data_IF_598381385549
#
_entry.id   IF_598381385549
#
_cell.length_a   1.000
_cell.length_b   1.000
_cell.length_c   1.000
_cell.angle_alpha   90.00
_cell.angle_beta   90.00
_cell.angle_gamma   90.00
#
_symmetry.space_group_name_H-M   'P 1'
#
loop_
_entity.id
_entity.type
_entity.pdbx_description
1 polymer ?
#
# COMPACT_ATOMS: atom_id res chain seq x y z
N UNK A 1 30.59 -89.47 -43.34
CA UNK A 1 30.86 -88.39 -43.47
C UNK A 1 29.64 -87.45 -42.24
N UNK A 2 29.90 -86.95 -41.63
CA UNK A 2 29.87 -85.94 -40.31
C UNK A 2 29.67 -84.61 -40.44
N UNK A 3 28.70 -84.22 -40.58
CA UNK A 3 27.79 -82.81 -40.26
C UNK A 3 27.84 -82.21 -38.55
N UNK A 4 28.64 -81.14 -38.59
CA UNK A 4 28.60 -81.02 -37.15
C UNK A 4 27.47 -79.78 -37.20
N UNK A 5 26.87 -79.94 -35.97
CA UNK A 5 25.72 -78.71 -36.10
C UNK A 5 26.19 -77.87 -34.62
N UNK A 6 27.00 -76.41 -35.03
CA UNK A 6 27.21 -75.86 -34.28
C UNK A 6 26.06 -75.26 -33.16
N UNK A 7 25.54 -75.33 -32.49
CA UNK A 7 24.74 -74.80 -31.61
C UNK A 7 25.45 -73.32 -30.82
N UNK A 8 24.59 -72.41 -31.43
CA UNK A 8 24.88 -70.66 -30.56
C UNK A 8 24.26 -70.78 -29.36
N UNK A 9 24.95 -70.97 -28.51
CA UNK A 9 24.22 -70.66 -27.07
C UNK A 9 24.49 -69.01 -27.20
N UNK A 10 23.08 -68.46 -27.07
CA UNK A 10 22.73 -67.30 -26.60
C UNK A 10 22.64 -67.04 -25.42
N UNK A 11 22.88 -66.22 -24.18
CA UNK A 11 22.65 -66.35 -23.30
C UNK A 11 21.20 -65.16 -23.03
N UNK A 12 20.56 -65.27 -22.19
CA UNK A 12 18.90 -64.35 -22.18
C UNK A 12 19.57 -63.06 -21.75
N UNK A 13 19.20 -62.26 -22.39
CA UNK A 13 19.18 -60.26 -22.32
C UNK A 13 18.32 -60.40 -20.69
N UNK A 14 19.10 -60.24 -19.72
CA UNK A 14 18.30 -59.72 -18.69
C UNK A 14 17.59 -58.15 -18.60
N UNK A 15 16.32 -58.41 -19.21
CA UNK A 15 15.46 -56.83 -18.97
C UNK A 15 15.03 -56.39 -17.26
N UNK A 16 15.99 -56.36 -16.53
CA UNK A 16 16.07 -55.38 -15.65
C UNK A 16 15.19 -54.15 -16.00
N UNK A 17 13.89 -54.48 -15.76
CA UNK A 17 13.19 -53.83 -15.53
C UNK A 17 13.16 -52.84 -14.13
N UNK A 18 13.80 -52.14 -13.79
CA UNK A 18 13.19 -51.19 -12.96
C UNK A 18 12.62 -50.34 -12.64
N UNK A 19 11.68 -50.97 -11.87
CA UNK A 19 10.29 -50.20 -11.27
C UNK A 19 10.26 -49.58 -10.49
N UNK A 20 10.65 -47.68 -11.01
CA UNK A 20 10.53 -46.73 -10.75
C UNK A 20 9.48 -46.65 -9.43
N UNK A 21 9.79 -47.54 -7.94
CA UNK A 21 9.12 -47.52 -6.96
C UNK A 21 8.13 -45.93 -7.02
N UNK A 22 7.08 -45.61 -7.53
CA UNK A 22 6.34 -44.44 -7.30
C UNK A 22 6.06 -44.54 -6.15
N UNK A 23 6.97 -43.24 -5.25
CA UNK A 23 6.43 -43.38 -3.93
C UNK A 23 5.26 -42.56 -4.07
N UNK A 24 4.04 -43.51 -3.43
CA UNK A 24 3.10 -43.01 -3.13
C UNK A 24 3.18 -41.99 -1.56
N UNK A 25 3.14 -40.52 -2.44
CA UNK A 25 3.26 -39.63 -1.11
C UNK A 25 1.47 -39.57 -0.90
N UNK A 26 1.37 -40.26 0.28
CA UNK A 26 -0.12 -40.83 0.95
C UNK A 26 -0.85 -39.07 0.83
N UNK A 27 -1.96 -38.79 0.74
CA UNK A 27 -2.25 -37.21 0.21
C UNK A 27 -2.47 -36.35 1.66
N UNK A 28 -1.69 -37.00 2.62
CA UNK A 28 -1.53 -36.77 3.89
C UNK A 28 -0.52 -35.93 3.86
N UNK A 29 0.77 -36.38 2.98
CA UNK A 29 2.26 -35.73 2.63
C UNK A 29 1.61 -34.69 1.59
N UNK A 30 0.90 -34.49 0.64
CA UNK A 30 0.36 -33.38 0.15
C UNK A 30 -0.35 -32.48 0.76
N UNK A 31 -1.31 -32.64 1.60
CA UNK A 31 -1.39 -31.85 2.48
C UNK A 31 -0.79 -31.12 3.95
N UNK A 32 -0.12 -31.52 4.15
CA UNK A 32 1.07 -31.23 4.63
C UNK A 32 1.94 -29.98 3.94
N UNK A 33 2.34 -30.52 2.66
CA UNK A 33 3.20 -29.89 2.30
C UNK A 33 2.26 -28.24 1.77
N UNK A 34 0.95 -28.35 1.88
CA UNK A 34 0.34 -27.80 1.77
C UNK A 34 0.35 -26.43 2.91
N UNK A 35 -0.20 -27.69 3.51
CA UNK A 35 -0.30 -26.54 5.24
C UNK A 35 1.12 -25.64 5.54
N UNK A 36 2.21 -26.34 4.98
CA UNK A 36 3.57 -25.94 5.33
C UNK A 36 3.67 -24.45 4.69
N UNK A 37 3.10 -24.99 3.19
CA UNK A 37 3.34 -23.38 2.19
C UNK A 37 2.52 -22.40 2.64
N UNK A 38 1.23 -22.45 3.02
CA UNK A 38 0.50 -21.59 4.08
C UNK A 38 1.24 -20.99 5.19
N UNK A 39 1.84 -22.00 6.11
CA UNK A 39 2.16 -21.18 7.15
C UNK A 39 3.08 -20.05 6.71
N UNK A 40 4.19 -20.65 5.74
CA UNK A 40 5.58 -19.87 4.87
C UNK A 40 5.12 -18.92 4.43
N UNK A 41 4.00 -18.83 3.81
CA UNK A 41 3.12 -16.98 3.27
C UNK A 41 2.58 -16.35 4.14
N UNK A 42 1.53 -16.91 5.05
CA UNK A 42 0.92 -16.32 6.41
C UNK A 42 1.90 -15.76 7.03
N UNK A 43 3.29 -16.29 7.52
CA UNK A 43 4.44 -16.18 8.11
C UNK A 43 4.77 -14.78 7.35
N UNK A 44 5.13 -14.65 6.12
CA UNK A 44 6.34 -13.69 5.52
C UNK A 44 5.05 -12.81 5.13
N UNK A 45 3.76 -12.42 4.94
CA UNK A 45 2.64 -11.96 5.27
C UNK A 45 2.81 -10.99 6.36
N UNK A 46 2.93 -11.66 7.30
CA UNK A 46 2.60 -11.47 8.64
C UNK A 46 3.84 -10.31 9.42
N UNK A 47 4.94 -10.92 8.53
CA UNK A 47 6.50 -10.62 9.77
C UNK A 47 7.64 -9.78 8.24
N UNK A 48 7.23 -10.08 7.32
CA UNK A 48 8.09 -9.16 6.06
C UNK A 48 7.78 -7.88 5.24
N UNK A 49 6.42 -8.47 4.51
CA UNK A 49 6.11 -7.48 3.72
C UNK A 49 4.77 -8.16 3.31
N UNK A 50 3.60 -7.24 2.82
CA UNK A 50 2.17 -7.77 1.86
C UNK A 50 2.15 -6.44 0.72
N UNK A 51 1.49 -7.55 -0.01
CA UNK A 51 1.06 -6.85 -0.83
C UNK A 51 -0.69 -5.88 -0.73
N UNK A 52 -0.57 -4.28 -0.99
CA UNK A 52 -1.76 -3.54 -0.55
C UNK A 52 -2.45 -3.31 -2.04
N UNK A 53 -4.01 -3.09 -2.23
CA UNK A 53 -4.39 -2.52 -3.26
C UNK A 53 -5.10 -1.15 -3.06
N UNK A 54 -4.63 -0.27 -3.73
CA UNK A 54 -5.59 0.98 -3.43
C UNK A 54 -6.65 1.21 -4.28
N UNK A 55 -7.67 1.53 -3.21
CA UNK A 55 -9.19 1.06 -3.88
C UNK A 55 -9.74 2.42 -3.54
N UNK A 56 -9.19 4.01 -2.84
CA UNK A 56 -9.42 5.35 -2.68
C UNK A 56 -8.97 6.47 -3.33
N UNK A 57 -9.06 7.64 -3.93
CA UNK A 57 -8.13 8.65 -4.37
C UNK A 57 -7.78 9.65 -2.82
N UNK A 58 -7.75 8.81 -1.35
CA UNK A 58 -7.46 9.81 -0.48
C UNK A 58 -5.94 10.26 -0.53
N UNK A 59 -5.00 8.95 -1.06
CA UNK A 59 -3.58 9.30 -1.09
C UNK A 59 -3.07 10.24 -2.71
N UNK A 60 -4.19 10.54 -3.91
CA UNK A 60 -3.84 11.26 -4.59
C UNK A 60 -2.90 12.51 -4.24
N UNK A 61 -1.39 12.89 -5.09
CA UNK A 61 -1.61 12.41 -6.48
C UNK A 61 -0.55 11.24 -6.49
N UNK A 62 -0.12 10.84 -5.53
CA UNK A 62 1.11 10.41 -4.96
C UNK A 62 0.39 9.14 -5.64
N UNK A 63 -0.47 8.27 -4.90
CA UNK A 63 -1.32 6.85 -5.53
C UNK A 63 -2.41 7.19 -5.84
N UNK A 64 -2.60 6.70 -7.31
CA UNK A 64 -3.70 6.30 -7.84
C UNK A 64 -4.51 5.40 -7.61
N UNK A 65 -6.34 4.99 -7.72
CA UNK A 65 -6.93 3.99 -7.21
C UNK A 65 -6.51 2.51 -8.27
N UNK A 66 -6.02 1.59 -8.14
CA UNK A 66 -6.05 0.39 -8.60
C UNK A 66 -4.26 0.06 -8.95
N UNK A 67 -3.42 1.34 -8.11
CA UNK A 67 -2.18 0.96 -7.35
C UNK A 67 -2.02 -0.05 -6.80
N UNK A 68 -0.67 -1.33 -7.20
CA UNK A 68 -0.51 -2.30 -6.39
C UNK A 68 0.53 -1.90 -5.61
N UNK A 69 0.72 -2.19 -4.37
CA UNK A 69 2.18 -1.54 -3.55
C UNK A 69 2.44 -2.30 -2.80
N UNK A 70 3.87 -2.59 -2.37
CA UNK A 70 4.55 -3.62 -1.07
C UNK A 70 4.81 -2.33 0.17
N UNK A 71 3.77 -3.32 1.42
CA UNK A 71 4.13 -2.64 2.67
C UNK A 71 4.86 -3.32 3.54
N UNK A 72 5.99 -3.10 4.15
CA UNK A 72 7.06 -3.92 4.97
C UNK A 72 6.28 -3.23 6.38
N UNK A 73 6.69 -4.49 7.31
CA UNK A 73 6.16 -4.53 8.86
C UNK A 73 7.57 -3.88 9.57
N UNK A 74 8.73 -4.19 9.39
CA UNK A 74 10.08 -4.71 10.22
C UNK A 74 10.61 -3.27 10.43
N UNK A 75 10.45 -1.86 9.67
CA UNK A 75 10.39 -0.73 9.99
C UNK A 75 10.20 -0.37 10.93
N UNK A 76 8.83 -0.62 11.61
CA UNK A 76 8.18 -0.23 12.93
C UNK A 76 7.92 -0.99 14.37
N UNK A 77 8.68 -2.19 13.88
CA UNK A 77 8.22 -3.47 14.22
C UNK A 77 6.81 -4.23 14.67
N UNK A 78 6.75 -4.92 15.75
CA UNK A 78 5.18 -5.71 15.50
C UNK A 78 4.41 -5.38 16.43
N UNK A 79 3.29 -5.06 16.26
CA UNK A 79 1.98 -5.13 17.09
C UNK A 79 1.43 -6.32 16.49
N UNK A 80 0.18 -5.67 17.57
CA UNK A 80 -1.23 -7.07 17.69
C UNK A 80 -2.35 -6.59 16.24
N UNK A 81 -1.75 -5.46 15.34
CA UNK A 81 -2.03 -5.97 13.98
C UNK A 81 -1.13 -6.24 12.89
N UNK A 82 0.54 -6.37 12.87
CA UNK A 82 0.92 -6.87 12.17
C UNK A 82 0.50 -8.58 11.93
N UNK A 83 -0.28 -9.48 12.36
CA UNK A 83 -0.09 -10.73 11.90
C UNK A 83 -1.59 -10.63 10.81
N UNK A 84 -1.55 -11.51 9.69
CA UNK A 84 -2.84 -11.28 8.35
C UNK A 84 -4.30 -11.39 9.48
N UNK A 85 -5.14 -11.44 8.81
CA UNK A 85 -6.49 -11.13 9.67
C UNK A 85 -6.29 -10.50 10.68
N UNK A 86 -5.60 -9.85 11.62
CA UNK A 86 -6.36 -8.58 12.55
C UNK A 86 -6.50 -9.91 13.88
N UNK A 87 -6.15 -10.92 14.03
CA UNK A 87 -7.24 -11.61 14.72
C UNK A 87 -6.60 -11.33 16.02
N UNK A 88 -5.49 -10.56 16.40
CA UNK A 88 -5.16 -10.60 17.57
C UNK A 88 -6.00 -9.27 18.22
N UNK A 89 -6.27 -9.38 19.57
CA UNK A 89 -7.15 -8.00 20.83
C UNK A 89 -6.29 -7.33 20.46
N UNK A 90 -6.44 -5.82 20.89
CA UNK A 90 -5.75 -4.77 20.76
C UNK A 90 -5.31 -4.79 21.98
N UNK A 91 -3.83 -4.36 21.93
CA UNK A 91 -2.52 -4.43 22.79
C UNK A 91 -1.70 -3.31 22.91
N UNK A 92 -0.98 -2.60 23.98
CA UNK A 92 -0.67 -1.49 24.03
C UNK A 92 1.13 -2.14 23.63
N UNK A 93 1.81 -1.13 23.27
CA UNK A 93 3.51 -1.43 23.09
C UNK A 93 3.61 -2.51 21.45
N UNK A 94 4.93 -2.32 21.20
CA UNK A 94 5.35 -3.09 19.84
C UNK A 94 6.80 -3.84 20.10
N UNK A 95 6.90 -5.09 19.47
CA UNK A 95 8.24 -5.53 19.69
C UNK A 95 9.32 -4.96 18.61
N UNK A 96 10.57 -4.32 19.14
CA UNK A 96 11.49 -4.02 18.26
C UNK A 96 10.84 -2.66 17.88
N UNK A 97 10.11 -2.06 18.75
CA UNK A 97 9.50 -0.95 18.01
C UNK A 97 10.21 0.56 17.74
N UNK A 98 9.73 1.10 16.96
CA UNK A 98 10.58 2.29 16.23
C UNK A 98 9.40 3.25 15.29
N UNK A 99 9.45 4.55 16.04
CA UNK A 99 8.61 5.59 15.81
C UNK A 99 8.21 5.54 14.26
N UNK A 100 7.48 5.76 12.86
CA UNK A 100 7.44 6.29 11.67
C UNK A 100 8.51 7.63 12.01
N UNK A 101 8.70 7.77 10.93
CA UNK A 101 9.21 9.02 10.36
C UNK A 101 8.14 10.25 9.92
N UNK A 102 8.06 11.49 9.84
CA UNK A 102 7.19 12.37 9.17
C UNK A 102 7.45 12.15 7.63
N UNK A 103 6.59 12.35 6.79
CA UNK A 103 6.25 11.83 5.73
C UNK A 103 6.26 10.81 5.19
N UNK A 104 6.50 9.33 5.98
CA UNK A 104 6.26 8.31 5.94
C UNK A 104 5.03 7.66 5.37
N UNK A 105 4.52 7.26 4.19
CA UNK A 105 3.14 6.76 3.69
C UNK A 105 3.18 5.41 4.81
N UNK A 106 1.94 4.86 5.54
CA UNK A 106 1.90 4.12 6.20
C UNK A 106 0.38 3.15 6.34
N UNK A 107 0.06 2.11 6.40
CA UNK A 107 -1.02 1.09 6.28
C UNK A 107 -1.34 1.17 8.04
N UNK A 108 -2.61 2.25 8.20
CA UNK A 108 -2.84 2.37 9.56
C UNK A 108 -4.40 1.67 9.87
N UNK A 109 -5.21 0.73 10.85
CA UNK A 109 -6.19 0.46 11.05
C UNK A 109 -6.77 1.49 12.35
N UNK A 110 -8.15 2.05 11.65
CA UNK A 110 -8.53 2.98 12.70
C UNK A 110 -9.06 1.93 13.86
N UNK A 111 -9.14 3.08 15.29
CA UNK A 111 -9.15 1.82 16.79
C UNK A 111 -10.63 1.46 16.58
N UNK A 112 -10.93 0.23 17.04
CA UNK A 112 -12.09 -0.71 17.06
C UNK A 112 -12.49 -0.87 15.58
N UNK A 113 -11.90 -0.55 14.06
CA UNK A 113 -11.63 -1.20 12.72
C UNK A 113 -11.32 -2.53 12.99
N UNK A 114 -11.76 -3.47 11.68
CA UNK A 114 -10.36 -4.15 10.86
C UNK A 114 -10.12 -3.57 9.06
N UNK A 115 -10.75 -2.83 9.04
CA UNK A 115 -10.00 -1.86 7.71
C UNK A 115 -8.78 -1.41 7.72
N UNK A 116 -8.40 -1.40 6.70
CA UNK A 116 -6.85 -0.97 6.67
C UNK A 116 -6.87 0.37 6.06
N UNK A 117 -6.74 1.42 6.22
CA UNK A 117 -6.00 2.83 5.29
C UNK A 117 -4.76 3.31 5.16
N UNK A 118 -4.77 3.62 4.14
CA UNK A 118 -3.35 4.20 3.91
C UNK A 118 -3.30 6.21 3.84
N UNK A 119 -2.24 6.39 4.77
CA UNK A 119 -2.17 7.48 5.05
C UNK A 119 -0.68 8.41 4.99
N UNK A 120 -0.42 9.78 5.30
CA UNK A 120 0.77 9.90 5.28
C UNK A 120 0.88 10.33 6.82
N UNK A 121 2.19 9.85 7.28
CA UNK A 121 2.85 10.42 8.90
C UNK A 121 3.00 12.03 8.78
N UNK A 122 2.26 13.24 9.64
CA UNK A 122 2.50 14.67 9.57
C UNK A 122 2.68 15.17 10.62
N UNK A 123 2.37 14.61 11.96
CA UNK A 123 2.60 15.08 13.28
C UNK A 123 3.44 13.58 13.93
N UNK A 124 4.10 13.90 15.26
CA UNK A 124 5.19 12.96 15.87
C UNK A 124 4.79 13.45 17.60
N UNK A 125 4.29 12.57 18.29
CA UNK A 125 4.29 12.44 19.67
C UNK A 125 4.95 14.32 20.00
N UNK A 126 3.97 14.68 21.06
CA UNK A 126 4.94 16.23 21.12
C UNK A 126 4.42 17.43 20.28
N UNK A 127 3.90 17.15 18.66
CA UNK A 127 4.05 18.10 18.20
C UNK A 127 2.22 18.69 18.41
N UNK A 128 1.84 20.13 18.06
CA UNK A 128 1.16 20.90 17.92
C UNK A 128 0.60 20.59 16.48
N UNK A 129 -0.46 20.10 16.16
CA UNK A 129 -1.23 20.42 14.55
C UNK A 129 -2.38 20.95 14.46
N UNK A 130 -2.49 21.86 13.98
CA UNK A 130 -3.44 22.83 13.15
C UNK A 130 -3.10 22.96 11.67
N UNK A 131 -4.80 23.11 11.20
CA UNK A 131 -5.15 23.36 9.62
C UNK A 131 -5.91 24.56 10.11
N UNK A 132 -5.21 25.65 9.19
CA UNK A 132 -6.06 27.25 9.00
C UNK A 132 -5.96 27.55 7.56
N UNK A 133 -7.61 27.42 7.00
CA UNK A 133 -7.81 27.30 5.67
C UNK A 133 -7.05 26.45 4.52
N UNK A 134 -6.76 25.37 5.26
CA UNK A 134 -6.02 24.49 4.26
C UNK A 134 -4.30 24.22 4.22
N UNK A 135 -4.21 25.33 5.11
CA UNK A 135 -2.55 25.74 5.48
C UNK A 135 -2.17 24.85 6.67
N UNK A 136 -1.42 23.88 6.76
CA UNK A 136 -0.69 22.90 8.02
C UNK A 136 0.25 23.15 8.71
N UNK A 137 -0.27 23.49 9.97
CA UNK A 137 0.56 24.31 10.85
C UNK A 137 1.25 23.14 11.81
N UNK A 138 2.39 23.34 12.00
CA UNK A 138 3.44 22.32 13.29
C UNK A 138 3.97 23.09 14.11
N UNK A 139 3.20 23.13 15.69
CA UNK A 139 4.10 23.58 16.25
C UNK A 139 4.56 25.40 16.05
N UNK A 140 2.93 25.93 15.19
CA UNK A 140 2.86 26.90 15.10
C UNK A 140 3.25 27.91 14.00
N UNK A 141 4.68 26.70 13.36
CA UNK A 141 4.84 27.25 11.83
C UNK A 141 4.35 26.84 11.02
N UNK A 142 3.63 27.61 9.50
CA UNK A 142 3.46 27.02 9.05
C UNK A 142 3.88 26.10 8.20
N UNK A 143 3.79 24.64 7.88
CA UNK A 143 4.55 24.15 6.54
C UNK A 143 4.86 24.70 5.54
N UNK A 144 5.84 25.01 4.73
CA UNK A 144 6.04 25.01 3.84
C UNK A 144 5.18 24.34 2.38
N UNK A 145 4.41 25.18 1.33
CA UNK A 145 3.34 24.58 0.54
C UNK A 145 3.49 26.14 -0.83
N UNK A 146 4.35 25.27 -1.93
CA UNK A 146 4.34 25.70 -2.98
C UNK A 146 4.18 25.28 -4.23
N UNK A 147 2.81 25.96 -4.55
CA UNK A 147 1.98 25.72 -6.12
C UNK A 147 2.89 25.21 -6.75
N UNK A 148 2.55 24.12 -7.29
CA UNK A 148 3.19 23.50 -8.57
C UNK A 148 2.59 23.48 -10.20
N UNK A 149 1.32 23.85 -10.17
CA UNK A 149 0.22 23.88 -11.02
C UNK A 149 -0.61 22.51 -11.15
N UNK A 150 -0.98 23.04 -12.30
CA UNK A 150 -2.08 21.49 -12.00
C UNK A 150 -1.75 20.44 -12.75
N UNK A 151 -2.03 19.09 -12.85
CA UNK A 151 -1.73 17.90 -12.93
C UNK A 151 -2.77 16.79 -13.65
N UNK A 152 -2.77 16.77 -14.97
CA UNK A 152 -3.71 16.06 -14.95
C UNK A 152 -3.91 14.51 -15.39
N UNK A 153 -4.67 13.96 -14.46
CA UNK A 153 -4.70 12.59 -13.81
C UNK A 153 -6.06 11.56 -14.74
N UNK A 154 -5.51 10.77 -15.67
CA UNK A 154 -5.58 10.14 -16.73
C UNK A 154 -7.40 9.47 -16.09
N UNK A 155 -8.50 9.69 -16.87
CA UNK A 155 -9.70 9.22 -16.20
C UNK A 155 -9.92 7.51 -16.59
N UNK A 156 -9.80 6.91 -15.89
CA UNK A 156 -10.51 5.99 -16.46
C UNK A 156 -11.50 5.15 -15.78
N UNK A 157 -11.33 3.41 -16.03
CA UNK A 157 -12.50 2.52 -14.91
C UNK A 157 -12.43 2.97 -13.70
N UNK A 158 -11.12 2.99 -12.86
CA UNK A 158 -11.14 3.16 -11.50
C UNK A 158 -10.37 4.64 -11.12
N UNK A 159 -10.51 5.55 -11.77
CA UNK A 159 -10.63 6.83 -11.67
C UNK A 159 -11.38 7.79 -12.62
N UNK A 160 -12.47 8.62 -11.60
CA UNK A 160 -13.94 8.71 -12.48
C UNK A 160 -14.10 10.64 -12.80
N UNK A 161 -12.81 10.85 -11.99
CA UNK A 161 -13.24 12.30 -12.07
C UNK A 161 -14.86 12.92 -11.66
N UNK A 162 -14.84 12.17 -10.34
CA UNK A 162 -16.14 12.38 -9.93
C UNK A 162 -16.45 13.89 -9.37
N UNK A 163 -17.87 14.87 -10.18
CA UNK A 163 -17.62 15.98 -9.76
C UNK A 163 -18.29 16.45 -8.82
N UNK A 164 -18.90 16.31 -8.16
CA UNK A 164 -19.15 15.91 -6.22
C UNK A 164 -17.77 16.10 -5.27
N UNK A 165 -16.64 15.42 -6.26
CA UNK A 165 -15.46 15.60 -5.64
C UNK A 165 -14.49 16.67 -6.54
N UNK A 166 -14.52 16.85 -7.60
CA UNK A 166 -13.52 17.59 -8.44
C UNK A 166 -14.87 18.09 -9.70
N UNK A 167 -15.46 19.54 -8.90
CA UNK A 167 -16.20 20.16 -9.51
C UNK A 167 -15.55 20.98 -10.76
N UNK A 168 -16.24 21.06 -12.03
CA UNK A 168 -15.64 21.27 -13.29
C UNK A 168 -14.14 21.20 -13.28
N UNK A 169 -13.51 19.76 -13.15
CA UNK A 169 -12.07 19.67 -13.18
C UNK A 169 -11.80 18.41 -14.38
N UNK A 170 -13.48 17.84 -14.68
CA UNK A 170 -13.65 17.04 -15.98
C UNK A 170 -12.63 17.75 -17.44
N UNK A 171 -11.74 17.75 -18.03
CA UNK A 171 -11.10 18.08 -19.01
C UNK A 171 -10.72 17.16 -19.97
N UNK A 172 -10.33 17.77 -21.27
CA UNK A 172 -9.61 16.78 -22.27
C UNK A 172 -8.00 16.74 -22.50
N UNK A 173 -7.22 16.02 -22.24
CA UNK A 173 -6.04 16.15 -22.32
C UNK A 173 -5.08 16.19 -23.55
N UNK A 174 -4.13 16.57 -23.67
CA UNK A 174 -3.08 17.10 -25.22
C UNK A 174 -3.19 15.60 -26.35
N UNK A 175 -3.76 14.08 -25.72
CA UNK A 175 -3.96 13.47 -26.59
C UNK A 175 -5.38 13.23 -26.38
N UNK A 176 -6.08 14.13 -26.25
CA UNK A 176 -7.73 13.89 -26.55
C UNK A 176 -8.29 13.17 -25.62
N UNK A 177 -7.74 12.64 -24.31
CA UNK A 177 -8.21 11.46 -23.64
C UNK A 177 -8.85 12.36 -22.62
N UNK A 178 -10.33 11.79 -21.73
CA UNK A 178 -10.62 12.46 -20.73
C UNK A 178 -9.29 12.70 -19.50
N UNK A 179 -9.30 13.33 -18.68
CA UNK A 179 -8.52 13.98 -17.48
C UNK A 179 -9.16 14.09 -16.76
N UNK A 180 -8.61 14.66 -15.35
CA UNK A 180 -9.05 14.78 -13.92
C UNK A 180 -7.85 15.85 -13.84
N UNK A 181 -8.02 17.74 -14.15
CA UNK A 181 -7.37 18.56 -13.79
C UNK A 181 -7.29 18.72 -12.01
N UNK A 182 -6.47 18.40 -11.50
CA UNK A 182 -6.49 18.62 -9.88
C UNK A 182 -4.56 19.66 -9.96
N UNK A 183 -5.24 20.55 -8.69
CA UNK A 183 -4.26 21.48 -8.39
C UNK A 183 -3.76 20.91 -7.46
N UNK A 184 -2.08 21.12 -7.50
CA UNK A 184 -1.09 20.07 -6.76
C UNK A 184 -0.17 21.44 -6.17
N UNK A 185 0.03 20.97 -4.80
CA UNK A 185 1.12 21.70 -3.86
C UNK A 185 1.84 21.06 -3.64
N UNK A 186 3.26 21.17 -3.35
CA UNK A 186 4.47 20.52 -2.61
C UNK A 186 4.35 20.91 -1.54
N UNK A 187 4.67 20.45 -0.37
CA UNK A 187 4.59 20.34 1.16
C UNK A 187 6.17 20.09 1.33
N UNK A 188 6.73 20.77 2.16
CA UNK A 188 8.18 20.63 3.01
C UNK A 188 7.96 20.85 4.38
N UNK A 189 8.11 18.76 5.06
CA UNK A 189 7.87 18.34 6.39
C UNK A 189 8.71 19.33 7.42
N UNK A 190 8.72 19.52 8.78
CA UNK A 190 10.32 19.67 9.67
C UNK A 190 10.60 18.43 9.54
N UNK A 191 12.03 18.46 8.93
CA UNK A 191 12.51 17.51 9.16
C UNK A 191 13.40 17.11 7.52
N UNK A 192 12.77 18.13 6.50
CA UNK A 192 13.06 18.23 5.10
C UNK A 192 12.45 17.18 4.22
N UNK A 193 11.38 16.11 4.74
CA UNK A 193 10.42 15.17 4.24
C UNK A 193 9.42 16.14 3.18
N UNK A 194 9.38 16.03 1.87
CA UNK A 194 9.35 16.54 0.77
C UNK A 194 8.43 15.46 -0.22
N UNK A 195 6.98 15.94 -0.50
CA UNK A 195 5.78 15.20 -1.04
C UNK A 195 4.72 16.39 -1.60
N UNK A 196 3.81 15.67 -2.78
CA UNK A 196 2.80 16.38 -3.59
C UNK A 196 1.47 15.91 -3.01
N UNK A 197 0.80 16.91 -2.36
CA UNK A 197 -0.58 17.43 -2.13
C UNK A 197 -1.54 17.76 -3.33
N UNK A 198 -2.92 17.38 -3.07
CA UNK A 198 -4.05 18.07 -4.09
C UNK A 198 -5.03 18.51 -2.76
N UNK A 199 -5.60 19.78 -3.29
CA UNK A 199 -5.87 20.66 -2.74
C UNK A 199 -6.68 21.88 -3.36
N UNK A 200 -8.18 21.08 -3.71
CA UNK A 200 -8.85 21.84 -4.86
C UNK A 200 -10.00 23.20 -4.65
N UNK A 201 -10.64 22.68 -3.40
CA UNK A 201 -11.59 23.70 -2.80
C UNK A 201 -11.65 23.35 -1.46
N UNK A 202 -12.60 24.33 -0.68
CA UNK A 202 -12.78 24.58 0.77
C UNK A 202 -13.59 23.00 1.03
N UNK A 203 -12.72 22.64 2.10
CA UNK A 203 -13.56 21.50 2.91
C UNK A 203 -13.67 21.62 4.21
N UNK A 204 -14.43 20.53 5.09
CA UNK A 204 -14.39 20.66 6.33
C UNK A 204 -13.22 20.27 6.94
N UNK A 205 -12.14 19.55 6.50
CA UNK A 205 -10.61 19.35 6.16
C UNK A 205 -9.71 20.46 6.96
N UNK A 206 -9.83 21.95 6.23
CA UNK A 206 -9.34 22.89 6.06
C UNK A 206 -9.35 23.84 7.51
N UNK A 207 -10.02 23.06 8.45
CA UNK A 207 -10.22 23.96 9.79
C UNK A 207 -9.97 22.92 10.70
N UNK A 208 -9.09 22.60 11.51
CA UNK A 208 -8.49 21.62 12.29
C UNK A 208 -8.03 22.04 13.56
N UNK A 209 -8.31 21.73 14.48
CA UNK A 209 -7.21 21.72 15.84
C UNK A 209 -6.93 23.45 16.58
N UNK A 210 -5.99 23.67 17.41
CA UNK A 210 -4.92 23.10 17.00
C UNK A 210 -5.77 21.95 18.29
N UNK A 211 -4.34 20.92 18.13
CA UNK A 211 -4.19 19.35 18.83
C UNK A 211 -2.85 19.10 19.42
N UNK A 212 -2.62 18.72 20.32
CA UNK A 212 -1.19 18.23 20.59
C UNK A 212 -1.36 16.78 20.50
N UNK A 213 -0.28 16.06 19.74
CA UNK A 213 -0.13 14.46 18.95
C UNK A 213 -0.04 14.05 20.70
N UNK A 214 -0.47 13.03 21.11
CA UNK A 214 -0.15 12.43 22.62
C UNK A 214 1.19 11.53 22.40
N UNK A 215 1.97 11.15 23.64
CA UNK A 215 3.48 10.34 23.46
C UNK A 215 2.27 8.96 22.50
N UNK A 216 3.10 8.36 22.55
CA UNK A 216 2.65 6.69 21.61
C UNK A 216 1.76 7.21 20.24
N UNK A 217 1.73 8.37 20.15
CA UNK A 217 0.47 8.64 18.70
C UNK A 217 1.33 9.13 17.68
N UNK A 218 -0.11 9.29 16.32
CA UNK A 218 1.42 10.12 15.34
C UNK A 218 -0.60 10.29 14.78
N UNK A 219 0.11 11.87 13.95
CA UNK A 219 -1.51 12.34 12.97
C UNK A 219 -0.81 12.50 11.83
N UNK A 220 -1.76 11.46 11.36
CA UNK A 220 -2.40 11.17 9.98
C UNK A 220 -2.94 12.48 8.82
N UNK A 221 -2.09 12.29 7.87
CA UNK A 221 -3.49 12.78 6.64
C UNK A 221 -3.34 12.25 5.67
N UNK A 222 -4.49 12.85 4.40
CA UNK A 222 -4.34 12.34 3.00
C UNK A 222 -3.48 13.34 2.25
N UNK A 223 -3.03 12.96 1.04
CA UNK A 223 -1.89 13.22 0.34
C UNK A 223 -3.24 14.19 -0.88
N UNK A 224 -4.54 13.71 -0.61
CA UNK A 224 -5.93 14.31 -1.16
C UNK A 224 -6.54 15.05 -0.20
N UNK A 225 -6.63 16.42 0.33
CA UNK A 225 -6.77 17.22 1.46
C UNK A 225 -8.23 17.17 1.37
N UNK A 226 -8.86 17.65 0.33
CA UNK A 226 -9.81 17.38 0.53
C UNK A 226 -11.10 16.20 0.13
N UNK A 227 -10.48 15.35 -0.16
CA UNK A 227 -10.82 13.83 -0.38
C UNK A 227 -10.17 12.71 0.33
N UNK A 228 -9.95 13.11 1.70
CA UNK A 228 -9.33 12.29 2.63
C UNK A 228 -10.20 12.24 3.77
N UNK A 229 -10.28 10.80 4.62
CA UNK A 229 -11.10 10.65 5.79
C UNK A 229 -9.53 10.25 6.33
N UNK A 230 -9.26 11.00 7.25
CA UNK A 230 -7.96 11.11 7.98
C UNK A 230 -8.25 11.60 9.72
N UNK A 231 -7.33 11.72 10.19
CA UNK A 231 -6.66 12.52 11.54
C UNK A 231 -7.84 13.50 12.13
N UNK A 232 -7.86 14.50 11.15
CA UNK A 232 -8.97 15.53 10.70
C UNK A 232 -10.30 15.12 11.45
N UNK A 233 -10.56 13.87 10.55
CA UNK A 233 -12.17 13.42 11.45
C UNK A 233 -12.40 12.50 12.00
N UNK A 234 -13.24 12.65 12.75
CA UNK A 234 -14.37 11.46 13.91
C UNK A 234 -14.68 10.23 13.19
N UNK A 235 -14.08 9.17 14.29
CA UNK A 235 -14.06 7.70 13.66
C UNK A 235 -15.48 7.47 12.61
N UNK A 236 -16.84 8.35 13.73
CA UNK A 236 -18.00 7.78 13.25
C UNK A 236 -18.78 8.72 11.52
N UNK A 237 -17.34 9.38 11.31
CA UNK A 237 -17.27 9.86 9.83
C UNK A 237 -16.09 9.23 9.02
N UNK A 238 -16.10 8.00 9.54
CA UNK A 238 -15.20 7.33 8.77
C UNK A 238 -13.71 7.91 8.61
N UNK A 239 -13.44 8.80 9.48
CA UNK A 239 -12.24 9.39 9.53
C UNK A 239 -11.06 8.55 11.01
N UNK A 240 -10.16 8.79 11.23
CA UNK A 240 -9.14 8.62 12.14
C UNK A 240 -9.09 9.20 13.74
N UNK A 241 -10.28 9.69 13.74
CA UNK A 241 -10.96 10.23 14.94
C UNK A 241 -9.46 11.06 15.97
N UNK A 242 -8.85 11.96 15.45
CA UNK A 242 -7.45 12.54 16.06
C UNK A 242 -6.51 12.03 15.86
N UNK A 243 -5.07 12.04 16.88
CA UNK A 243 -4.03 11.52 16.49
C UNK A 243 -4.10 9.80 17.36
N UNK A 244 -3.42 8.61 16.67
CA UNK A 244 -3.87 7.63 15.97
C UNK A 244 -2.93 6.94 17.31
N UNK A 245 -2.82 5.80 18.03
CA UNK A 245 -1.75 5.16 18.69
C UNK A 245 -0.99 4.46 17.22
N UNK A 246 0.02 4.48 17.98
CA UNK A 246 1.28 4.14 16.84
C UNK A 246 1.04 2.43 16.59
N UNK A 247 0.58 1.65 17.87
CA UNK A 247 0.12 0.24 17.63
C UNK A 247 -0.89 0.00 16.24
N UNK A 248 -1.16 1.05 15.81
CA UNK A 248 -2.33 0.83 14.78
C UNK A 248 -1.68 0.82 13.48
N UNK A 249 -0.66 1.09 13.47
CA UNK A 249 0.40 1.13 12.34
C UNK A 249 1.06 -0.40 11.47
N UNK A 250 0.20 -0.27 10.22
CA UNK A 250 0.45 -2.42 10.01
C UNK A 250 2.22 -2.44 9.20
N UNK A 251 2.12 -1.20 9.14
CA UNK A 251 3.50 -1.03 7.92
C UNK A 251 4.07 0.06 7.12
N UNK A 252 4.97 0.47 6.48
CA UNK A 252 4.97 1.50 6.07
C UNK A 252 5.29 0.47 3.97
N UNK A 253 4.77 1.54 3.40
CA UNK A 253 4.50 1.65 2.03
C UNK A 253 5.58 2.22 1.71
N UNK A 254 6.15 1.15 0.72
CA UNK A 254 7.41 1.28 0.08
C UNK A 254 7.96 1.84 -1.69
N UNK A 255 7.27 0.67 -2.43
CA UNK A 255 6.97 1.26 -4.24
C UNK A 255 5.70 0.96 -4.66
N UNK A 256 5.50 1.24 -5.75
CA UNK A 256 4.36 0.08 -6.65
C UNK A 256 5.23 -0.93 -7.42
N UNK A 257 4.49 -1.77 -7.19
CA UNK A 257 5.06 -2.68 -8.18
C UNK A 257 4.11 -3.13 -9.77
N UNK A 258 2.67 -2.26 -9.73
CA UNK A 258 2.16 -2.10 -10.80
C UNK A 258 0.93 -1.26 -10.73
N UNK A 259 0.18 -1.09 -11.31
CA UNK A 259 -0.79 0.08 -11.40
C UNK A 259 -1.82 -0.23 -12.82
N UNK A 260 -3.25 -0.33 -12.27
CA UNK A 260 -4.45 -1.30 -13.56
C UNK A 260 -5.43 0.11 -13.07
N UNK A 261 -6.02 0.31 -14.56
CA UNK A 261 -6.68 1.16 -15.18
C UNK A 261 -8.08 0.90 -14.76
N UNK A 262 -8.30 -0.67 -13.92
CA UNK A 262 -9.73 -1.24 -14.18
C UNK A 262 -10.55 -2.17 -15.26
N UNK A 263 -9.87 -1.87 -16.33
CA UNK A 263 -10.76 -2.65 -17.50
C UNK A 263 -9.98 -4.11 -17.66
N UNK A 264 -9.35 -4.26 -16.64
CA UNK A 264 -8.97 -6.17 -16.60
C UNK A 264 -9.80 -6.91 -16.56
N UNK A 265 -10.10 -7.68 -16.49
CA UNK A 265 -11.36 -8.94 -17.13
C UNK A 265 -10.81 -10.34 -17.13
N UNK A 266 -11.67 -11.31 -16.64
CA UNK A 266 -11.14 -12.42 -16.47
C UNK A 266 -10.26 -13.30 -17.39
N UNK A 267 -9.63 -12.52 -18.95
CA UNK A 267 -9.43 -12.97 -19.77
C UNK A 267 -7.63 -12.52 -19.34
N UNK A 268 -6.59 -13.14 -19.62
CA UNK A 268 -5.05 -13.23 -19.25
C UNK A 268 -4.75 -12.01 -19.99
N UNK A 269 -5.01 -12.46 -20.67
CA UNK A 269 -4.81 -11.80 -22.63
C UNK A 269 -5.03 -9.80 -22.22
N UNK A 270 -5.84 -9.85 -21.30
CA UNK A 270 -6.08 -8.03 -21.62
C UNK A 270 -5.15 -7.48 -20.43
N UNK A 271 -4.93 -7.85 -19.57
CA UNK A 271 -3.88 -7.47 -18.62
C UNK A 271 -2.72 -6.74 -18.69
N UNK A 272 -1.90 -6.85 -19.96
CA UNK A 272 -1.15 -6.32 -20.25
C UNK A 272 -1.73 -4.49 -20.83
N UNK A 273 -2.95 -4.61 -21.22
CA UNK A 273 -3.48 -3.65 -22.01
C UNK A 273 -3.93 -2.63 -20.77
N UNK A 274 -4.31 -3.45 -19.69
CA UNK A 274 -5.14 -2.11 -18.66
C UNK A 274 -3.71 -2.22 -17.68
N UNK A 275 -2.70 -2.52 -17.50
CA UNK A 275 -1.45 -1.71 -16.95
C UNK A 275 -0.67 -0.08 -17.16
N UNK A 276 -1.12 0.33 -16.09
CA UNK A 276 -0.46 2.18 -16.41
C UNK A 276 0.73 1.94 -16.86
N UNK A 277 1.57 2.36 -17.61
CA UNK A 277 2.94 3.20 -17.93
C UNK A 277 2.94 4.02 -16.73
N UNK A 278 4.81 3.48 -16.12
CA UNK A 278 5.57 4.85 -15.78
C UNK A 278 5.26 4.64 -14.28
N UNK A 279 4.48 3.89 -13.66
CA UNK A 279 3.64 3.50 -12.47
C UNK A 279 5.01 2.39 -11.29
N UNK A 280 5.56 1.69 -12.25
CA UNK A 280 5.61 0.42 -12.14
C UNK A 280 7.38 1.31 -11.31
N UNK A 281 7.32 0.59 -9.78
CA UNK A 281 8.22 1.04 -9.22
C UNK A 281 8.75 2.46 -8.40
N UNK A 282 8.05 3.25 -8.84
CA UNK A 282 7.88 4.57 -8.08
C UNK A 282 7.65 4.41 -7.00
N UNK A 283 8.99 4.62 -6.27
CA UNK A 283 8.64 5.29 -4.46
C UNK A 283 7.92 6.00 -3.58
N UNK A 284 7.59 5.72 -2.68
CA UNK A 284 6.58 5.96 -1.96
C UNK A 284 7.16 6.74 -0.63
N UNK A 285 8.59 6.96 -0.72
CA UNK A 285 9.19 7.76 0.36
C UNK A 285 9.03 9.48 0.09
N UNK A 286 9.26 9.94 0.87
CA UNK A 286 9.48 11.44 0.64
C UNK A 286 10.52 11.67 0.05
N UNK A 287 10.87 12.56 -0.73
CA UNK A 287 12.09 13.24 -1.50
C UNK A 287 12.43 14.00 0.02
N UNK A 288 13.88 13.75 0.42
CA UNK A 288 14.96 14.20 1.27
C UNK A 288 16.12 15.11 0.74
N UNK A 289 16.31 16.17 1.17
CA UNK A 289 17.44 16.73 0.66
C UNK A 289 18.61 15.79 1.43
N UNK A 290 19.82 15.65 -0.04
CA UNK A 290 20.62 14.80 0.41
C UNK A 290 21.45 15.38 2.08
N UNK A 291 22.21 13.83 2.52
CA UNK A 291 22.40 14.94 4.29
C UNK A 291 24.05 14.87 3.98
#
# INVERSE_FOLDING_TARGET
MASDDLALNTPPLSTDARKKKKKDGGWLAELRSIAVLILVVLGFHSLVAKPFYIPSESMMPGLLVGDRLVVTKYPYGYSFISPTFHLLPPMAGRLFGRLPERGDVVIVTPPGSRTDYIKRVVGLPGDTIEVRGGQLFINDRAVPRKAMGDRLIPVDANTRCDPDHYPGALVRGADGRPACRIAIFRETLPGGATYDTADIEYSYGDSYGPVMVPDGHVFLMGDNRDNSADSRFPLDQGGLGGPVPWENIGGRAEFITFSLDGTASWNPLTWWGSLRSGRTGLSLHPERPAS
#
